data_IF_768170449001
#
_entry.id   IF_768170449001
#
_cell.length_a   1.000
_cell.length_b   1.000
_cell.length_c   1.000
_cell.angle_alpha   90.00
_cell.angle_beta   90.00
_cell.angle_gamma   90.00
#
_symmetry.space_group_name_H-M   'P 1'
#
loop_
_entity.id
_entity.type
_entity.pdbx_description
1 polymer ?
#
# COMPACT_ATOMS: atom_id res chain seq x y z
N UNK A 1 -4.31 -21.32 -51.90
CA UNK A 1 -4.82 -22.19 -51.18
C UNK A 1 -4.08 -21.16 -49.68
N UNK A 2 -4.77 -21.57 -48.86
CA UNK A 2 -4.57 -20.87 -47.38
C UNK A 2 -4.33 -19.48 -47.40
N UNK A 3 -5.27 -18.15 -46.74
CA UNK A 3 -5.74 -17.91 -45.33
C UNK A 3 -4.35 -17.60 -44.45
N UNK A 4 -5.16 -16.39 -44.00
CA UNK A 4 -3.56 -15.80 -42.98
C UNK A 4 -4.70 -16.02 -42.08
N UNK A 5 -3.80 -15.40 -40.33
CA UNK A 5 -4.03 -16.04 -39.36
C UNK A 5 -3.65 -15.24 -38.96
N UNK A 6 -4.00 -13.98 -38.33
CA UNK A 6 -3.33 -12.92 -37.49
C UNK A 6 -4.09 -13.18 -36.07
N UNK A 7 -3.22 -13.79 -35.04
CA UNK A 7 -3.70 -14.19 -33.95
C UNK A 7 -4.02 -12.94 -33.07
N UNK A 8 -4.79 -11.81 -32.53
CA UNK A 8 -5.00 -10.97 -32.16
C UNK A 8 -5.33 -11.87 -30.70
N UNK A 9 -4.71 -12.13 -29.41
CA UNK A 9 -5.32 -12.55 -28.40
C UNK A 9 -5.78 -11.92 -27.14
N UNK A 10 -7.42 -11.38 -27.32
CA UNK A 10 -8.34 -10.31 -26.49
C UNK A 10 -8.16 -11.08 -25.21
N UNK A 11 -7.64 -10.86 -24.35
CA UNK A 11 -7.53 -10.97 -23.05
C UNK A 11 -8.86 -10.62 -22.41
N UNK A 12 -9.73 -11.36 -22.17
CA UNK A 12 -11.02 -11.20 -21.61
C UNK A 12 -10.51 -10.84 -19.70
N UNK A 13 -10.86 -9.70 -19.45
CA UNK A 13 -10.61 -9.01 -17.96
C UNK A 13 -12.10 -9.72 -17.40
N UNK A 14 -12.48 -10.77 -16.43
CA UNK A 14 -13.17 -10.94 -15.64
C UNK A 14 -13.80 -10.30 -14.38
N UNK A 15 -14.45 -9.51 -14.68
CA UNK A 15 -15.28 -8.69 -13.42
C UNK A 15 -15.94 -9.75 -13.10
N UNK A 16 -15.73 -9.84 -11.68
CA UNK A 16 -16.57 -10.01 -10.79
C UNK A 16 -17.47 -8.59 -10.08
N UNK A 17 -19.01 -8.78 -10.33
CA UNK A 17 -19.56 -8.03 -9.61
C UNK A 17 -21.18 -8.72 -9.48
N UNK A 18 -21.18 -8.68 -8.20
CA UNK A 18 -22.51 -8.48 -7.33
C UNK A 18 -23.60 -9.84 -7.68
N UNK A 19 -24.20 -10.49 -6.04
CA UNK A 19 -25.51 -9.85 -6.19
C UNK A 19 -25.87 -10.43 -4.98
N UNK A 20 -26.59 -10.07 -4.61
CA UNK A 20 -27.95 -10.23 -2.83
C UNK A 20 -28.47 -11.17 -3.14
N UNK A 21 -28.84 -11.20 -1.28
CA UNK A 21 -29.74 -12.26 -0.62
C UNK A 21 -29.66 -12.80 0.56
N UNK A 22 -30.39 -12.59 1.46
CA UNK A 22 -31.38 -11.79 2.39
C UNK A 22 -31.67 -11.73 3.43
N UNK A 23 -32.48 -11.62 4.18
CA UNK A 23 -32.86 -11.22 5.73
C UNK A 23 -32.65 -12.10 6.55
N UNK A 24 -32.69 -12.39 7.81
CA UNK A 24 -33.66 -11.72 8.71
C UNK A 24 -32.56 -12.23 10.50
N UNK A 25 -32.52 -11.33 11.33
CA UNK A 25 -33.32 -11.23 12.63
C UNK A 25 -33.29 -9.95 13.22
N UNK A 26 -34.90 -9.93 13.86
CA UNK A 26 -35.09 -8.88 15.06
C UNK A 26 -34.56 -8.69 16.21
N UNK A 27 -34.33 -7.72 16.91
CA UNK A 27 -34.85 -7.91 18.03
C UNK A 27 -33.95 -6.24 18.29
N UNK A 28 -35.02 -5.05 18.74
CA UNK A 28 -35.32 -3.85 19.94
C UNK A 28 -35.37 -4.05 21.02
N UNK A 29 -35.24 -3.65 21.87
CA UNK A 29 -35.52 -2.32 22.46
C UNK A 29 -34.78 -1.56 23.18
N UNK A 30 -34.31 -0.48 23.25
CA UNK A 30 -34.75 0.52 24.65
C UNK A 30 -33.81 1.59 24.78
N UNK A 31 -33.93 2.33 24.97
CA UNK A 31 -33.34 4.18 26.24
C UNK A 31 -32.35 4.26 26.33
N UNK A 32 -31.53 5.90 26.08
CA UNK A 32 -32.61 6.66 26.62
C UNK A 32 -31.34 7.52 26.38
N UNK A 33 -31.83 9.18 26.08
CA UNK A 33 -30.81 10.37 25.87
C UNK A 33 -30.76 10.89 27.53
N UNK A 34 -29.72 11.64 27.25
CA UNK A 34 -29.06 12.81 29.20
C UNK A 34 -28.61 12.54 29.68
N UNK A 35 -27.47 13.13 30.08
CA UNK A 35 -26.86 14.58 30.18
C UNK A 35 -25.43 14.97 30.68
N UNK A 36 -25.61 16.06 30.42
CA UNK A 36 -24.09 17.36 30.80
C UNK A 36 -23.49 16.96 31.76
N UNK A 37 -21.97 17.36 31.03
CA UNK A 37 -21.11 18.26 31.85
C UNK A 37 -19.87 18.64 31.73
N UNK A 38 -19.98 19.75 31.58
CA UNK A 38 -18.66 20.96 31.14
C UNK A 38 -18.54 21.38 33.12
N UNK A 39 -17.74 22.60 33.30
CA UNK A 39 -16.79 22.40 32.92
C UNK A 39 -15.26 22.44 34.19
N UNK A 40 -13.80 22.42 33.63
CA UNK A 40 -13.12 22.94 34.59
C UNK A 40 -11.63 23.65 34.28
N UNK A 41 -11.40 24.74 33.52
CA UNK A 41 -10.46 25.32 33.66
C UNK A 41 -9.34 24.98 34.95
N UNK A 42 -8.00 25.04 34.39
CA UNK A 42 -6.71 25.45 35.25
C UNK A 42 -5.37 25.62 34.24
N UNK A 43 -5.53 26.70 34.22
CA UNK A 43 -4.21 27.31 33.26
C UNK A 43 -3.30 27.28 34.50
N UNK A 44 -2.06 27.03 34.21
CA UNK A 44 -0.69 27.30 35.61
C UNK A 44 0.38 27.28 34.37
N UNK A 45 0.88 28.59 34.50
CA UNK A 45 1.84 29.09 33.70
C UNK A 45 3.91 28.71 33.77
N UNK A 46 4.55 29.48 32.53
CA UNK A 46 5.94 29.08 33.23
C UNK A 46 6.71 27.68 33.45
N UNK A 47 7.58 28.05 32.26
CA UNK A 47 9.35 28.36 32.03
C UNK A 47 8.88 28.05 30.43
N UNK A 48 10.14 29.44 30.27
CA UNK A 48 10.37 29.68 28.96
C UNK A 48 11.48 28.93 28.46
N UNK A 49 11.58 28.25 27.15
CA UNK A 49 12.52 28.41 26.15
C UNK A 49 14.03 27.97 26.64
N UNK A 50 14.90 27.53 25.84
CA UNK A 50 15.16 28.22 24.54
C UNK A 50 15.34 26.63 23.34
N UNK A 51 15.08 27.22 22.09
CA UNK A 51 15.48 27.34 20.80
C UNK A 51 16.27 25.74 20.60
N UNK A 52 15.32 24.77 20.49
CA UNK A 52 16.37 23.97 19.26
C UNK A 52 15.40 24.21 18.00
N UNK A 53 16.58 24.15 16.64
CA UNK A 53 16.47 24.45 15.58
C UNK A 53 16.42 22.66 14.94
N UNK A 54 15.31 21.99 14.82
CA UNK A 54 14.91 20.79 14.28
C UNK A 54 13.68 21.33 13.71
N UNK A 55 13.54 21.43 12.70
CA UNK A 55 12.72 21.53 11.51
C UNK A 55 12.13 20.40 11.90
N UNK A 56 10.68 20.58 11.91
CA UNK A 56 9.41 19.84 12.10
C UNK A 56 9.54 19.26 10.91
N UNK A 57 9.96 18.34 10.39
CA UNK A 57 9.14 17.84 9.00
C UNK A 57 7.48 17.53 9.48
N UNK A 58 6.96 18.34 8.60
CA UNK A 58 5.22 18.44 9.05
C UNK A 58 4.67 17.08 8.89
N UNK A 59 3.55 16.71 9.79
CA UNK A 59 2.34 16.07 9.26
C UNK A 59 2.24 15.20 8.46
N UNK A 60 1.69 14.38 8.25
CA UNK A 60 0.29 13.59 7.99
C UNK A 60 0.22 12.58 9.61
N UNK A 61 -0.73 12.34 10.47
CA UNK A 61 -1.39 11.29 10.79
C UNK A 61 -2.28 10.72 10.19
N UNK A 62 -2.73 9.01 10.50
CA UNK A 62 -3.54 8.52 10.12
C UNK A 62 -2.86 6.98 9.58
N UNK A 63 -3.16 6.15 10.34
CA UNK A 63 -3.14 4.47 9.77
C UNK A 63 -1.72 3.93 9.25
N UNK A 64 -0.59 4.60 9.52
CA UNK A 64 0.70 4.45 8.65
C UNK A 64 1.33 3.49 9.59
N UNK A 65 0.81 3.15 10.90
CA UNK A 65 1.82 2.32 12.48
C UNK A 65 2.15 1.75 11.85
N UNK A 66 3.65 1.36 10.80
CA UNK A 66 4.71 -0.02 10.92
C UNK A 66 4.83 -0.09 9.26
N UNK A 67 4.25 0.44 8.57
CA UNK A 67 4.47 0.64 7.05
C UNK A 67 5.89 1.30 6.59
N UNK A 68 6.57 0.57 6.29
CA UNK A 68 7.64 1.85 5.33
C UNK A 68 7.62 2.66 4.61
N UNK A 69 8.15 3.48 4.48
CA UNK A 69 7.95 4.71 2.92
C UNK A 69 8.31 4.27 1.35
N UNK A 70 7.26 4.05 0.60
CA UNK A 70 7.69 4.45 -0.74
C UNK A 70 9.03 4.35 -1.27
N UNK A 71 10.09 5.17 -0.96
CA UNK A 71 11.18 5.80 -1.13
C UNK A 71 11.75 4.66 -0.54
N UNK A 72 11.58 4.13 0.53
CA UNK A 72 12.89 2.66 1.52
C UNK A 72 12.08 1.71 0.90
N UNK A 73 10.78 1.06 0.32
CA UNK A 73 10.47 -0.43 -0.26
C UNK A 73 10.99 -0.22 -2.10
N UNK A 74 11.22 0.86 -2.38
CA UNK A 74 12.17 0.88 -4.28
C UNK A 74 13.43 0.88 -3.85
N UNK A 75 14.11 1.46 -2.88
CA UNK A 75 15.42 1.14 -2.43
C UNK A 75 15.86 0.07 -2.22
N UNK A 76 15.11 -1.36 -1.47
CA UNK A 76 14.94 -2.27 -1.39
C UNK A 76 15.03 -3.51 -2.58
N UNK A 77 13.48 -3.18 -3.15
CA UNK A 77 13.27 -3.46 -4.32
C UNK A 77 14.65 -3.37 -5.14
N UNK A 78 15.21 -2.10 -5.32
CA UNK A 78 15.87 -1.76 -6.78
C UNK A 78 17.31 -2.76 -6.13
N UNK A 79 17.86 -2.96 -4.50
CA UNK A 79 18.72 -3.65 -4.65
C UNK A 79 18.35 -5.35 -4.96
N UNK A 80 17.35 -5.66 -4.88
CA UNK A 80 16.98 -7.26 -4.82
C UNK A 80 16.88 -6.98 -6.61
N UNK A 81 16.46 -6.17 -7.34
CA UNK A 81 16.40 -6.43 -8.64
C UNK A 81 18.05 -6.05 -9.43
N UNK A 82 18.42 -5.65 -8.92
CA UNK A 82 20.02 -5.44 -9.35
C UNK A 82 20.64 -6.78 -8.86
N UNK A 83 20.74 -6.67 -7.76
CA UNK A 83 21.62 -8.04 -7.53
C UNK A 83 20.94 -9.27 -7.53
N UNK A 84 20.20 -9.73 -7.86
CA UNK A 84 19.56 -11.39 -8.21
C UNK A 84 18.73 -11.38 -9.17
N UNK A 85 18.51 -10.28 -10.27
CA UNK A 85 18.12 -10.53 -11.38
C UNK A 85 18.76 -9.82 -12.46
N UNK A 86 20.14 -9.52 -11.77
CA UNK A 86 20.91 -8.70 -12.94
C UNK A 86 20.72 -7.03 -13.76
N UNK A 87 19.32 -6.50 -13.38
CA UNK A 87 19.06 -5.69 -13.65
C UNK A 87 19.81 -4.75 -13.95
N UNK A 88 19.94 -3.57 -14.71
CA UNK A 88 20.44 -2.70 -14.73
C UNK A 88 19.83 -1.51 -13.72
N UNK A 89 20.47 -0.78 -12.67
CA UNK A 89 20.08 -0.03 -11.94
C UNK A 89 18.78 1.21 -12.39
N UNK A 90 18.79 1.65 -13.42
CA UNK A 90 18.46 2.19 -14.13
C UNK A 90 16.49 1.61 -14.75
N UNK A 91 16.75 0.16 -14.86
CA UNK A 91 15.57 -0.28 -14.74
C UNK A 91 14.71 -1.18 -13.81
N UNK A 92 15.97 -0.98 -13.33
CA UNK A 92 15.39 -1.93 -11.70
C UNK A 92 14.73 -1.31 -11.05
N UNK A 93 15.01 0.45 -10.66
CA UNK A 93 14.73 1.49 -9.70
C UNK A 93 13.42 1.78 -10.73
N UNK A 94 12.92 2.15 -12.23
CA UNK A 94 11.67 1.79 -12.31
C UNK A 94 11.23 1.27 -12.55
N UNK A 95 11.58 0.12 -12.13
CA UNK A 95 10.32 -1.25 -12.37
C UNK A 95 9.73 -1.13 -10.79
N UNK A 96 10.72 -1.31 -9.73
CA UNK A 96 10.64 -1.20 -8.31
C UNK A 96 9.88 0.05 -8.29
N UNK A 97 10.14 1.25 -8.65
CA UNK A 97 8.90 2.85 -8.40
C UNK A 97 7.70 1.99 -8.89
N UNK A 98 7.65 1.43 -9.95
CA UNK A 98 6.22 1.28 -10.76
C UNK A 98 5.33 0.20 -10.12
N UNK A 99 6.01 -0.88 -9.35
CA UNK A 99 5.43 -1.73 -8.63
C UNK A 99 4.85 -1.13 -7.14
N UNK A 100 5.56 -0.52 -6.31
CA UNK A 100 5.44 0.23 -5.53
C UNK A 100 4.32 1.31 -5.38
N UNK A 101 4.32 2.25 -6.59
CA UNK A 101 3.21 2.95 -7.14
C UNK A 101 1.95 1.78 -6.90
N UNK A 102 2.07 0.92 -7.72
CA UNK A 102 0.55 0.15 -7.78
C UNK A 102 -0.17 -0.58 -6.43
N UNK A 103 0.98 -1.44 -5.59
CA UNK A 103 0.76 -1.76 -4.64
C UNK A 103 0.87 -1.23 -3.40
N UNK A 104 1.54 -0.36 -3.08
CA UNK A 104 1.34 0.51 -1.38
C UNK A 104 0.40 0.61 -0.78
N UNK A 105 -0.51 0.74 -1.50
CA UNK A 105 -1.92 1.35 -1.05
C UNK A 105 -3.17 -0.17 -0.41
N UNK A 106 -2.80 -1.02 -1.30
CA UNK A 106 -3.17 -2.51 -1.56
C UNK A 106 -2.57 -3.81 -0.69
N UNK A 107 -1.02 -3.21 -0.28
CA UNK A 107 -0.52 -4.33 -0.08
C UNK A 107 -0.22 -4.18 1.29
N UNK A 108 -0.22 -5.42 2.24
CA UNK A 108 0.06 -5.56 4.13
C UNK A 108 1.45 -4.86 3.98
N UNK A 109 0.86 -4.46 5.33
CA UNK A 109 2.76 -3.63 5.88
C UNK A 109 3.43 -4.59 6.28
N UNK A 110 3.38 -6.23 6.33
CA UNK A 110 4.46 -7.06 6.59
C UNK A 110 4.71 -7.45 4.90
N UNK A 111 4.38 -7.48 3.86
CA UNK A 111 4.99 -7.57 2.67
C UNK A 111 5.35 -6.18 2.34
N UNK A 112 4.98 -4.99 2.43
CA UNK A 112 6.03 -4.06 2.14
C UNK A 112 6.74 -3.60 2.92
N UNK A 113 6.89 -4.17 4.45
CA UNK A 113 8.57 -4.54 4.91
C UNK A 113 9.36 -5.88 4.60
N UNK A 114 8.71 -6.59 3.69
CA UNK A 114 9.92 -8.01 3.32
C UNK A 114 10.47 -7.16 1.82
N UNK A 115 9.69 -6.57 1.13
CA UNK A 115 10.07 -5.83 -0.27
C UNK A 115 10.95 -4.65 0.13
N UNK A 116 10.88 -3.70 1.51
CA UNK A 116 11.59 -2.85 1.41
C UNK A 116 12.86 -3.49 1.94
N UNK A 117 13.28 -5.03 2.98
CA UNK A 117 14.79 -5.67 2.92
C UNK A 117 15.06 -5.97 1.84
N UNK A 118 14.24 -5.97 0.32
CA UNK A 118 14.77 -6.94 -0.67
C UNK A 118 14.45 -8.05 -0.36
N UNK A 119 13.32 -8.75 0.42
CA UNK A 119 13.23 -9.93 0.25
C UNK A 119 11.85 -10.58 -0.09
N UNK A 120 11.39 -10.58 -1.65
CA UNK A 120 9.61 -10.52 -1.80
C UNK A 120 9.59 -12.24 -1.71
N UNK A 121 10.06 -13.07 -1.86
CA UNK A 121 9.91 -14.53 -0.70
C UNK A 121 8.93 -14.30 0.15
N UNK A 122 9.08 -13.19 1.45
CA UNK A 122 8.74 -13.21 2.59
C UNK A 122 7.41 -12.36 2.58
N UNK A 123 7.01 -12.04 1.21
CA UNK A 123 5.20 -11.19 1.14
C UNK A 123 4.25 -12.37 1.68
N UNK A 124 3.11 -11.71 2.65
CA UNK A 124 1.87 -12.35 2.81
C UNK A 124 1.57 -12.94 1.34
N UNK A 125 1.33 -14.10 1.81
CA UNK A 125 0.31 -15.38 0.48
C UNK A 125 -0.61 -14.36 0.25
N UNK A 126 -1.39 -13.45 0.77
CA UNK A 126 -2.89 -12.57 0.12
C UNK A 126 -2.33 -11.49 -0.75
N UNK A 127 -1.10 -11.28 -0.56
CA UNK A 127 -0.46 -10.34 -1.26
C UNK A 127 0.21 -10.40 -2.57
N UNK A 128 0.17 -11.93 -3.17
CA UNK A 128 1.04 -12.53 -3.91
C UNK A 128 0.64 -12.11 -5.55
N UNK A 129 -0.84 -12.14 -5.22
CA UNK A 129 -1.23 -11.92 -6.51
C UNK A 129 -1.45 -10.40 -6.56
N UNK A 130 -1.00 -9.44 -5.76
CA UNK A 130 -1.02 -8.13 -6.50
C UNK A 130 0.35 -7.74 -6.84
N UNK A 131 1.07 -8.54 -5.88
CA UNK A 131 2.42 -8.35 -6.71
C UNK A 131 2.57 -8.81 -7.97
N UNK A 132 1.89 -10.26 -8.57
CA UNK A 132 2.18 -10.73 -9.58
C UNK A 132 1.69 -9.44 -10.80
N UNK A 133 0.45 -9.51 -10.20
CA UNK A 133 -0.44 -8.21 -11.44
C UNK A 133 0.46 -6.98 -11.73
N UNK A 134 1.10 -6.31 -10.20
CA UNK A 134 2.17 -5.14 -10.22
C UNK A 134 2.93 -5.44 -11.30
N UNK A 135 3.90 -6.22 -10.76
CA UNK A 135 5.01 -6.33 -11.73
C UNK A 135 4.53 -6.60 -13.37
N UNK A 136 3.37 -7.52 -13.56
CA UNK A 136 3.23 -7.47 -14.85
C UNK A 136 2.43 -6.37 -15.81
N UNK A 137 1.59 -5.58 -14.87
CA UNK A 137 1.89 -3.88 -15.27
C UNK A 137 2.89 -3.33 -15.79
N UNK A 138 4.25 -3.58 -14.67
CA UNK A 138 4.89 -3.02 -15.21
C UNK A 138 6.13 -3.58 -15.78
N UNK A 139 6.12 -4.79 -16.31
CA UNK A 139 6.83 -5.59 -17.00
C UNK A 139 7.64 -4.89 -18.60
N UNK A 140 6.96 -4.20 -19.01
CA UNK A 140 7.02 -3.33 -20.56
C UNK A 140 8.28 -2.39 -19.56
N UNK A 141 8.79 -1.95 -18.70
CA UNK A 141 9.77 -1.14 -17.92
C UNK A 141 11.62 -2.11 -18.03
N UNK A 142 10.74 -3.31 -18.40
CA UNK A 142 12.17 -4.27 -18.29
C UNK A 142 12.74 -4.43 -19.70
N UNK A 143 11.90 -4.59 -20.64
CA UNK A 143 11.94 -4.07 -22.18
C UNK A 143 13.10 -3.74 -22.82
#
# INVERSE_FOLDING_TARGET
MIVGLSATAALALGGCSGTSTGRESRATPVAAPASASSPADAPSSSAASPSGDASTAGSSGGDSTGKPSKGEIVDGLTKFYTTKQNLSQTKAKKFATCMVDKMYDKASAKSLRAMEAGDPSQLDPADASLLTSSAGACASILQ
#
